data_IF_843342770650
#
_entry.id   IF_843342770650
#
_cell.length_a   1.000
_cell.length_b   1.000
_cell.length_c   1.000
_cell.angle_alpha   90.00
_cell.angle_beta   90.00
_cell.angle_gamma   90.00
#
_symmetry.space_group_name_H-M   'P 1'
#
loop_
_entity.id
_entity.type
_entity.pdbx_description
1 polymer ?
#
# COMPACT_ATOMS: atom_id res chain seq x y z
N UNK A 1 -1.33 -15.58 -6.95
CA UNK A 1 -1.49 -15.25 -5.63
C UNK A 1 0.18 -14.55 -5.73
N UNK A 2 0.19 -13.40 -4.87
CA UNK A 2 1.67 -12.90 -5.02
C UNK A 2 1.74 -12.02 -3.25
N UNK A 3 3.20 -12.16 -3.22
CA UNK A 3 3.83 -12.20 -2.05
C UNK A 3 4.64 -11.07 -1.87
N UNK A 4 4.75 -9.95 -1.16
CA UNK A 4 5.51 -8.58 -1.49
C UNK A 4 6.03 -8.39 -0.04
N UNK A 5 7.19 -7.80 -0.05
CA UNK A 5 7.32 -6.86 1.19
C UNK A 5 7.83 -5.77 1.37
N UNK A 6 7.68 -4.81 2.65
CA UNK A 6 7.72 -3.65 2.36
C UNK A 6 9.67 -3.43 2.67
N UNK A 7 9.64 -1.94 2.01
CA UNK A 7 10.79 -1.43 1.83
C UNK A 7 11.13 -0.93 3.25
N UNK A 8 12.09 -0.61 3.82
CA UNK A 8 12.89 -0.33 4.88
C UNK A 8 12.96 1.11 4.19
N UNK A 9 12.44 2.29 4.15
CA UNK A 9 12.46 3.24 3.76
C UNK A 9 12.29 4.73 5.02
N UNK A 10 12.95 4.22 5.73
CA UNK A 10 13.02 5.30 7.30
C UNK A 10 14.28 4.45 8.20
N UNK A 11 14.53 5.77 9.03
CA UNK A 11 15.68 5.01 9.97
C UNK A 11 17.25 4.68 9.50
N UNK A 12 18.02 4.90 9.70
CA UNK A 12 19.35 4.97 9.51
C UNK A 12 19.82 4.26 8.80
N UNK A 13 19.61 2.98 8.35
CA UNK A 13 18.91 1.75 7.50
C UNK A 13 18.61 1.80 5.65
N UNK A 14 17.63 3.14 5.81
CA UNK A 14 16.92 3.49 4.82
C UNK A 14 18.22 4.03 4.06
N UNK A 15 19.00 4.06 3.07
CA UNK A 15 20.14 4.04 2.18
C UNK A 15 19.68 3.76 0.91
N UNK A 16 20.53 4.13 -0.28
CA UNK A 16 20.32 3.78 -1.67
C UNK A 16 20.94 2.61 -1.38
N UNK A 17 21.89 2.47 -1.12
CA UNK A 17 22.74 0.95 -0.99
C UNK A 17 21.85 0.15 -0.73
N UNK A 18 21.39 0.12 0.58
CA UNK A 18 20.34 -1.29 1.09
C UNK A 18 19.25 -0.85 0.51
N UNK A 19 18.62 -0.18 -0.21
CA UNK A 19 17.82 -0.31 -0.95
C UNK A 19 17.69 -1.01 -2.49
N UNK A 20 19.52 -1.02 -3.00
CA UNK A 20 18.83 -1.88 -3.83
C UNK A 20 19.57 -3.56 -3.30
N UNK A 21 20.56 -3.83 -2.44
CA UNK A 21 20.53 -5.03 -2.13
C UNK A 21 19.24 -5.73 -1.69
N UNK A 22 18.35 -4.83 -0.66
CA UNK A 22 16.71 -5.97 -0.77
C UNK A 22 16.35 -6.14 -2.26
N UNK A 23 16.11 -4.89 -2.89
CA UNK A 23 15.92 -4.58 -4.59
C UNK A 23 16.54 -6.04 -4.93
N UNK A 24 17.16 -6.73 -5.24
CA UNK A 24 18.29 -7.69 -5.64
C UNK A 24 18.13 -8.61 -5.20
N UNK A 25 18.05 -8.61 -3.84
CA UNK A 25 17.55 -10.21 -3.27
C UNK A 25 16.80 -10.70 -3.25
N UNK A 26 15.34 -9.56 -3.07
CA UNK A 26 14.21 -9.74 -3.44
C UNK A 26 13.59 -10.26 -5.10
N UNK A 27 14.02 -9.92 -6.26
CA UNK A 27 14.58 -9.79 -7.30
C UNK A 27 14.94 -11.65 -7.36
N UNK A 28 16.06 -11.81 -7.37
CA UNK A 28 16.57 -13.07 -7.02
C UNK A 28 16.05 -14.24 -6.07
N UNK A 29 15.20 -13.68 -5.07
CA UNK A 29 14.51 -15.03 -4.26
C UNK A 29 13.28 -14.95 -4.97
N UNK A 30 13.09 -14.70 -6.32
CA UNK A 30 11.50 -14.41 -6.69
C UNK A 30 10.01 -14.05 -5.92
N UNK A 31 10.56 -12.75 -5.14
CA UNK A 31 9.45 -12.80 -4.58
C UNK A 31 8.98 -10.87 -5.45
N UNK A 32 7.69 -10.97 -5.47
CA UNK A 32 6.73 -10.53 -6.20
C UNK A 32 6.50 -9.44 -6.87
N UNK A 33 6.66 -8.84 -5.06
CA UNK A 33 6.71 -7.23 -5.29
C UNK A 33 7.50 -6.53 -4.10
N UNK A 34 7.68 -5.35 -4.23
CA UNK A 34 8.37 -4.36 -2.68
C UNK A 34 6.85 -2.97 -2.85
N UNK A 35 7.08 -3.20 -1.66
CA UNK A 35 6.53 -1.98 -0.66
C UNK A 35 6.57 -0.56 -0.42
N UNK A 36 6.26 0.70 -0.75
CA UNK A 36 6.88 1.68 0.29
C UNK A 36 6.06 2.58 0.49
N UNK A 37 6.02 2.78 1.91
CA UNK A 37 5.73 3.57 2.90
C UNK A 37 5.22 4.84 2.98
N UNK A 38 4.51 5.86 3.24
CA UNK A 38 4.61 7.37 3.12
C UNK A 38 4.24 8.18 4.22
N UNK A 39 5.31 8.69 4.58
CA UNK A 39 4.92 10.09 5.19
C UNK A 39 5.77 11.27 5.09
N UNK A 40 5.16 12.94 5.33
CA UNK A 40 6.02 13.67 4.14
C UNK A 40 6.57 14.67 5.22
N UNK A 41 5.88 14.70 6.47
CA UNK A 41 6.77 15.24 7.65
C UNK A 41 5.93 14.89 9.16
N UNK A 42 7.04 14.53 10.43
CA UNK A 42 6.06 14.10 11.38
C UNK A 42 6.15 14.71 12.44
N UNK A 43 5.33 15.63 12.61
CA UNK A 43 5.70 16.16 14.42
C UNK A 43 6.42 15.53 15.52
N UNK A 44 7.21 16.44 16.22
CA UNK A 44 7.59 15.60 17.02
C UNK A 44 6.95 15.05 18.53
N UNK A 45 5.62 15.41 18.71
CA UNK A 45 4.42 15.66 19.59
C UNK A 45 3.31 15.29 18.71
N UNK A 46 2.96 14.37 19.81
CA UNK A 46 1.59 13.25 18.23
C UNK A 46 0.28 13.46 19.70
N UNK A 47 -0.42 13.94 19.31
CA UNK A 47 -1.56 13.46 20.09
C UNK A 47 -2.96 12.58 19.76
N UNK A 48 -2.62 12.61 18.50
CA UNK A 48 -3.06 11.41 17.77
C UNK A 48 -2.73 9.66 17.84
N UNK A 49 -3.57 8.82 18.70
CA UNK A 49 -3.04 7.60 18.73
C UNK A 49 -2.88 6.93 17.61
N UNK A 50 -1.49 5.90 17.27
CA UNK A 50 -1.19 4.97 16.11
C UNK A 50 -2.55 4.20 15.77
N UNK A 51 -3.45 4.51 15.01
CA UNK A 51 -4.82 3.70 14.69
C UNK A 51 -4.11 2.24 14.82
N UNK A 52 -3.32 1.65 14.03
CA UNK A 52 -3.29 0.44 14.18
C UNK A 52 -3.02 -0.57 15.29
N UNK A 53 -2.80 0.30 16.42
CA UNK A 53 -2.78 -0.66 17.69
C UNK A 53 -2.97 0.35 18.68
N UNK A 54 -3.98 0.51 19.51
CA UNK A 54 -5.16 1.90 20.11
C UNK A 54 -4.31 1.46 21.52
N UNK A 55 -3.76 2.65 21.63
CA UNK A 55 -3.04 2.74 23.39
C UNK A 55 -1.70 3.02 22.91
N UNK A 56 -1.14 2.81 21.62
CA UNK A 56 0.58 2.74 20.99
C UNK A 56 0.82 3.95 20.49
N UNK A 57 1.17 4.55 21.03
CA UNK A 57 2.09 6.18 21.07
C UNK A 57 2.82 5.92 19.33
N UNK A 58 2.98 6.74 18.45
CA UNK A 58 3.65 6.61 17.22
C UNK A 58 5.41 6.36 17.33
N UNK A 59 5.94 5.28 17.02
CA UNK A 59 7.39 4.89 17.48
C UNK A 59 8.30 6.19 17.17
N UNK A 60 9.05 6.03 18.47
CA UNK A 60 9.85 7.23 17.94
C UNK A 60 11.12 7.35 17.11
N UNK A 61 11.12 6.35 16.54
CA UNK A 61 12.39 5.69 15.71
C UNK A 61 12.02 5.72 14.39
N UNK A 62 10.30 6.14 13.97
CA UNK A 62 9.65 6.65 12.93
C UNK A 62 9.63 7.83 12.20
N UNK A 63 10.02 8.59 13.39
CA UNK A 63 10.22 10.37 13.08
C UNK A 63 11.96 10.71 12.68
N UNK A 64 12.54 9.51 12.42
CA UNK A 64 13.56 9.77 11.72
C UNK A 64 13.56 10.13 10.07
N UNK A 65 12.30 10.11 9.78
CA UNK A 65 11.93 10.73 8.56
C UNK A 65 11.57 9.36 7.09
N UNK A 66 10.80 9.81 6.51
CA UNK A 66 10.57 8.76 5.50
C UNK A 66 11.58 9.11 4.07
N UNK A 67 11.62 8.55 3.05
CA UNK A 67 11.96 8.70 1.95
C UNK A 67 10.64 8.69 0.79
N UNK A 68 10.66 9.69 0.40
CA UNK A 68 9.74 9.40 -0.73
C UNK A 68 9.47 8.52 -1.54
N UNK A 69 8.15 7.68 -1.67
CA UNK A 69 7.72 6.22 -2.42
C UNK A 69 8.58 6.27 -3.86
N UNK A 70 7.80 7.17 -4.63
CA UNK A 70 8.05 7.47 -6.18
C UNK A 70 9.21 7.92 -6.28
N UNK A 71 10.11 8.69 -5.50
CA UNK A 71 11.90 8.69 -5.80
C UNK A 71 12.39 7.40 -5.78
N UNK A 72 12.27 6.45 -4.70
CA UNK A 72 12.70 5.39 -4.27
C UNK A 72 12.16 4.18 -5.39
N UNK A 73 10.64 3.95 -5.80
CA UNK A 73 10.61 2.92 -6.54
C UNK A 73 10.95 3.44 -8.23
N UNK A 74 11.56 4.42 -8.18
CA UNK A 74 11.98 4.86 -10.00
C UNK A 74 13.42 4.56 -10.04
N UNK A 75 14.00 5.16 -8.74
CA UNK A 75 15.95 4.47 -8.64
C UNK A 75 15.75 3.13 -8.39
N UNK A 76 14.71 1.92 -7.84
CA UNK A 76 14.99 0.69 -8.03
C UNK A 76 14.28 0.09 -9.54
N UNK A 77 13.10 0.87 -10.25
CA UNK A 77 12.66 0.44 -11.29
C UNK A 77 14.01 0.12 -12.43
N UNK A 78 15.01 0.95 -12.49
CA UNK A 78 16.32 1.06 -13.24
C UNK A 78 17.08 -0.32 -12.89
N UNK A 79 17.04 -0.55 -11.73
CA UNK A 79 17.78 -1.64 -11.24
C UNK A 79 17.44 -2.99 -11.13
N UNK A 80 16.51 -3.12 -11.54
CA UNK A 80 15.36 -4.57 -11.54
C UNK A 80 14.61 -4.53 -12.90
N UNK A 81 14.20 -6.22 -13.60
CA UNK A 81 13.51 -5.93 -14.66
C UNK A 81 12.16 -6.82 -14.26
N UNK A 82 11.73 -7.74 -13.52
CA UNK A 82 10.53 -8.37 -12.73
C UNK A 82 9.93 -7.70 -12.10
N UNK A 83 10.80 -7.41 -10.69
CA UNK A 83 10.12 -7.04 -9.68
C UNK A 83 8.65 -5.64 -9.65
N UNK A 84 8.00 -5.98 -9.50
CA UNK A 84 6.94 -4.93 -9.17
C UNK A 84 7.09 -4.51 -7.70
N UNK A 85 6.31 -2.90 -7.92
CA UNK A 85 6.28 -1.96 -6.75
C UNK A 85 5.00 -1.10 -6.94
N UNK A 86 4.98 -0.82 -5.29
CA UNK A 86 3.94 -0.47 -4.75
C UNK A 86 3.63 0.57 -3.93
N UNK A 87 2.68 1.61 -3.57
CA UNK A 87 2.86 2.00 -2.40
C UNK A 87 1.41 1.89 -1.25
N UNK A 88 2.39 1.84 -0.27
CA UNK A 88 1.21 1.04 0.86
C UNK A 88 1.41 1.61 2.17
N UNK A 89 0.92 2.80 2.60
CA UNK A 89 -0.20 3.40 0.72
C UNK A 89 0.90 5.27 1.36
N UNK A 90 0.51 5.99 -0.11
CA UNK A 90 0.43 7.12 -0.24
C UNK A 90 -1.01 8.03 0.42
N UNK A 91 -0.94 8.88 1.55
CA UNK A 91 -1.79 9.79 2.20
C UNK A 91 -2.56 10.91 1.12
N UNK A 92 -3.10 10.41 -0.04
CA UNK A 92 -3.65 11.03 -1.03
C UNK A 92 -3.86 12.64 -0.82
N UNK A 93 -4.90 12.81 0.22
CA UNK A 93 -5.14 14.26 0.67
C UNK A 93 -4.32 15.46 1.52
N UNK A 94 -2.81 14.74 1.68
CA UNK A 94 -1.96 15.69 2.00
C UNK A 94 -1.22 16.42 0.99
N UNK A 95 -1.99 15.85 -0.18
CA UNK A 95 -0.42 16.05 -1.29
C UNK A 95 -1.74 16.48 -2.87
N UNK A 96 -0.66 17.68 -3.81
CA UNK A 96 -1.91 18.27 -4.61
C UNK A 96 -2.36 17.11 -5.79
N UNK A 97 -3.60 16.52 -5.77
CA UNK A 97 -3.62 15.36 -6.42
C UNK A 97 -3.21 15.59 -8.37
N UNK A 98 -2.76 16.37 -8.80
CA UNK A 98 -2.34 16.43 -10.23
C UNK A 98 -0.99 16.37 -10.07
N UNK A 99 -0.61 16.61 -9.21
CA UNK A 99 1.29 16.30 -8.95
C UNK A 99 1.42 14.80 -8.78
N UNK A 100 0.22 14.38 -7.81
CA UNK A 100 0.15 12.86 -7.82
C UNK A 100 0.01 12.05 -8.87
N UNK A 101 -1.62 12.54 -9.31
CA UNK A 101 -1.61 11.83 -10.89
C UNK A 101 -0.42 11.77 -12.00
N UNK A 102 0.51 13.03 -12.19
CA UNK A 102 1.67 12.80 -12.78
C UNK A 102 2.50 11.83 -12.39
N UNK A 103 2.84 11.98 -10.83
CA UNK A 103 3.92 11.40 -10.39
C UNK A 103 3.70 9.68 -10.70
N UNK A 104 2.25 9.30 -10.32
CA UNK A 104 2.02 8.08 -10.64
C UNK A 104 2.40 7.74 -11.98
N UNK A 105 2.00 8.58 -13.06
CA UNK A 105 1.81 8.34 -14.89
C UNK A 105 3.24 8.10 -14.79
N UNK A 106 4.25 9.11 -14.42
CA UNK A 106 5.64 8.88 -14.61
C UNK A 106 6.55 7.41 -13.73
N UNK A 107 6.03 7.24 -12.87
CA UNK A 107 6.44 5.98 -12.17
C UNK A 107 5.93 4.43 -12.89
N UNK A 108 4.71 4.74 -13.09
CA UNK A 108 4.23 4.40 -14.20
C UNK A 108 4.79 3.63 -15.61
N UNK A 109 5.54 4.44 -16.12
CA UNK A 109 6.20 4.73 -17.26
C UNK A 109 7.47 3.93 -16.84
N UNK A 110 8.28 4.48 -16.54
CA UNK A 110 9.24 4.19 -15.85
C UNK A 110 9.71 3.00 -15.54
N UNK A 111 9.01 2.14 -14.67
CA UNK A 111 8.79 0.87 -13.84
C UNK A 111 8.19 -0.48 -15.62
N UNK A 112 7.71 0.79 -16.33
CA UNK A 112 7.30 -0.31 -17.83
C UNK A 112 6.14 -0.81 -17.21
N UNK A 113 4.98 -0.43 -16.48
CA UNK A 113 3.92 -1.16 -15.93
C UNK A 113 3.73 -1.96 -14.73
N UNK A 114 5.20 -1.76 -14.03
CA UNK A 114 5.30 -2.76 -12.99
C UNK A 114 4.43 -2.07 -11.33
N UNK A 115 3.94 -0.70 -11.95
CA UNK A 115 3.99 -0.12 -10.50
C UNK A 115 2.22 -0.66 -10.17
N UNK A 116 1.83 -0.53 -9.15
CA UNK A 116 0.53 -0.29 -8.10
C UNK A 116 0.41 0.44 -7.18
N UNK A 117 -0.61 1.39 -7.38
CA UNK A 117 -1.01 2.74 -6.64
C UNK A 117 -1.83 2.28 -5.45
N UNK A 118 -1.16 2.52 -3.99
CA UNK A 118 -1.74 2.26 -3.06
C UNK A 118 -2.12 3.29 -2.29
N UNK A 119 -2.75 3.77 -1.81
CA UNK A 119 -3.21 5.42 -1.20
C UNK A 119 -4.52 4.88 -0.52
N UNK A 120 -4.55 5.79 0.68
CA UNK A 120 -4.90 5.80 1.55
C UNK A 120 -6.02 6.99 2.03
N UNK A 121 -6.49 7.64 2.97
CA UNK A 121 -7.38 8.91 3.23
C UNK A 121 -5.81 9.54 4.64
N UNK A 122 -5.32 8.78 5.33
CA UNK A 122 -4.36 9.13 6.69
C UNK A 122 -5.67 9.23 7.83
N UNK A 123 -4.29 8.86 9.23
CA UNK A 123 -5.16 8.85 9.93
C UNK A 123 -4.65 9.69 11.51
N UNK A 124 -3.30 10.30 10.57
CA UNK A 124 -2.37 11.35 11.18
C UNK A 124 -2.67 12.74 11.46
N UNK A 125 -3.46 13.44 11.98
CA UNK A 125 -4.35 15.00 11.84
C UNK A 125 -3.00 15.84 12.02
N UNK A 126 -1.50 15.49 12.74
CA UNK A 126 -1.09 16.45 13.34
C UNK A 126 0.04 16.73 11.70
N UNK A 127 -0.40 15.40 11.63
CA UNK A 127 0.74 15.64 10.09
C UNK A 127 -0.08 16.43 8.72
N UNK A 128 -1.56 16.78 9.03
CA UNK A 128 -2.42 17.55 8.17
C UNK A 128 -2.08 19.02 8.05
N UNK A 129 -2.21 18.93 9.81
CA UNK A 129 -1.90 20.51 10.09
C UNK A 129 -0.72 20.98 9.96
N UNK A 130 0.25 20.68 10.07
CA UNK A 130 1.75 21.03 9.91
C UNK A 130 1.54 21.57 7.94
N UNK A 131 0.91 20.26 6.99
CA UNK A 131 0.91 20.77 5.66
C UNK A 131 -0.32 21.31 5.67
N UNK A 132 -0.89 22.33 6.23
CA UNK A 132 -2.08 23.32 6.43
C UNK A 132 -3.28 22.37 5.18
N UNK A 133 -2.87 21.38 5.21
CA UNK A 133 -4.80 20.50 4.69
C UNK A 133 -5.89 20.17 5.77
N UNK A 134 -6.65 20.23 5.33
CA UNK A 134 -7.69 19.71 6.39
C UNK A 134 -7.96 18.67 6.34
N UNK A 135 -8.39 18.15 7.77
CA UNK A 135 -7.94 16.89 7.73
C UNK A 135 -9.55 16.17 7.96
N UNK A 136 -10.74 17.12 7.85
CA UNK A 136 -12.26 16.58 8.10
C UNK A 136 -12.53 16.37 7.13
N UNK A 137 -12.05 16.62 5.72
CA UNK A 137 -13.10 16.63 4.25
C UNK A 137 -11.55 15.68 3.56
N UNK A 138 -10.83 14.93 4.57
CA UNK A 138 -10.26 14.28 3.63
C UNK A 138 -10.33 13.05 3.05
N UNK A 139 -11.66 12.48 3.09
CA UNK A 139 -12.38 11.30 2.41
C UNK A 139 -13.21 12.16 1.26
N UNK A 140 -13.48 12.66 1.48
CA UNK A 140 -14.29 13.37 -0.38
C UNK A 140 -13.64 14.16 -0.53
N UNK A 141 -12.16 14.50 -0.47
CA UNK A 141 -11.04 14.89 -1.50
C UNK A 141 -10.70 13.80 -2.00
N UNK A 142 -10.35 12.73 -1.06
CA UNK A 142 -9.78 11.25 -1.96
C UNK A 142 -10.85 11.11 -3.29
N UNK A 143 -11.87 10.64 -2.93
CA UNK A 143 -12.84 10.60 -3.83
C UNK A 143 -12.58 10.85 -4.86
N UNK A 144 -12.81 12.46 -5.06
CA UNK A 144 -12.77 13.27 -5.84
C UNK A 144 -11.58 13.61 -6.57
N UNK A 145 -10.21 13.37 -6.06
CA UNK A 145 -9.16 13.46 -6.53
C UNK A 145 -8.84 11.58 -7.62
N UNK A 146 -9.50 10.45 -7.10
CA UNK A 146 -9.68 9.59 -8.08
C UNK A 146 -10.59 9.90 -9.26
N UNK A 147 -12.04 10.59 -9.04
CA UNK A 147 -12.42 11.20 -10.10
C UNK A 147 -11.23 11.95 -11.53
N UNK A 148 -10.34 12.26 -10.64
CA UNK A 148 -10.06 13.38 -11.86
C UNK A 148 -8.44 13.11 -12.32
N UNK A 149 -8.34 11.61 -11.36
CA UNK A 149 -7.29 10.77 -12.17
C UNK A 149 -7.90 10.37 -13.46
N UNK A 150 -8.88 9.78 -13.32
CA UNK A 150 -9.48 9.14 -14.31
C UNK A 150 -9.42 10.04 -15.42
N UNK A 151 -9.82 10.96 -15.16
CA UNK A 151 -10.15 12.04 -15.88
C UNK A 151 -8.49 12.75 -16.89
N UNK A 152 -7.63 13.03 -15.81
CA UNK A 152 -6.06 13.34 -16.04
C UNK A 152 -5.46 12.16 -17.29
N UNK A 153 -5.55 10.94 -16.85
CA UNK A 153 -5.14 9.74 -17.56
C UNK A 153 -5.78 9.27 -18.56
N UNK A 154 -7.11 10.01 -18.97
CA UNK A 154 -7.48 9.85 -20.62
C UNK A 154 -6.92 10.91 -21.37
N UNK A 155 -7.69 10.81 -22.63
CA UNK A 155 -7.48 11.65 -23.43
C UNK A 155 -7.35 13.13 -23.41
N UNK A 156 -6.83 13.84 -24.03
CA UNK A 156 -6.62 15.22 -23.73
C UNK A 156 -7.77 15.86 -25.11
N UNK A 157 -8.19 17.20 -25.02
CA UNK A 157 -7.96 17.75 -23.66
C UNK A 157 -8.87 17.34 -22.70
N UNK A 158 -8.21 17.93 -21.38
CA UNK A 158 -8.97 16.98 -19.74
C UNK A 158 -9.80 18.27 -19.69
N UNK A 159 -11.09 18.30 -19.08
CA UNK A 159 -12.02 18.52 -18.76
C UNK A 159 -12.61 18.14 -17.39
N UNK A 160 -12.13 18.60 -15.86
CA UNK A 160 -13.15 18.07 -15.33
C UNK A 160 -13.32 19.04 -13.93
N UNK A 161 -15.02 18.98 -13.71
CA UNK A 161 -15.31 20.05 -12.86
C UNK A 161 -15.53 19.69 -11.07
N UNK A 162 -14.51 19.61 -10.24
CA UNK A 162 -15.64 19.13 -8.86
C UNK A 162 -15.30 20.05 -7.99
N UNK A 163 -15.75 19.93 -6.83
CA UNK A 163 -16.10 21.01 -5.95
C UNK A 163 -14.64 21.11 -5.55
N UNK A 164 -13.74 20.46 -5.41
CA UNK A 164 -12.18 20.98 -4.57
C UNK A 164 -11.11 21.17 -5.95
N UNK A 165 -11.55 20.11 -6.80
CA UNK A 165 -10.48 19.78 -8.25
C UNK A 165 -11.44 20.97 -9.82
N UNK A 166 -10.31 21.57 -9.99
CA UNK A 166 -11.31 22.08 -11.21
C UNK A 166 -10.14 22.07 -12.57
N UNK A 167 -9.91 21.79 -13.78
CA UNK A 167 -9.55 22.02 -15.02
C UNK A 167 -10.35 21.81 -16.06
N UNK A 168 -10.03 22.74 -16.86
CA UNK A 168 -10.88 23.69 -18.05
C UNK A 168 -9.73 23.32 -19.42
N UNK A 169 -9.89 22.45 -20.14
CA UNK A 169 -9.24 22.19 -21.48
C UNK A 169 -7.44 22.40 -21.79
N UNK A 170 -7.25 21.86 -20.66
CA UNK A 170 -5.86 21.59 -20.60
C UNK A 170 -5.25 20.14 -20.91
N UNK A 171 -3.88 20.23 -21.18
CA UNK A 171 -3.16 19.01 -21.65
C UNK A 171 -2.44 18.19 -20.15
N UNK A 172 -2.38 16.99 -20.17
CA UNK A 172 -1.73 16.61 -19.09
C UNK A 172 -0.73 15.05 -19.70
N UNK A 173 0.29 15.04 -19.29
CA UNK A 173 1.20 13.97 -19.58
C UNK A 173 2.62 13.76 -18.69
N UNK A 174 2.95 13.03 -19.05
CA UNK A 174 2.88 11.78 -19.57
C UNK A 174 1.52 11.02 -19.23
N UNK A 175 0.77 10.11 -19.83
CA UNK A 175 0.08 9.40 -19.67
C UNK A 175 0.63 8.19 -18.58
N UNK A 176 -0.16 7.27 -18.57
CA UNK A 176 0.34 6.05 -17.69
C UNK A 176 0.28 5.12 -18.71
N UNK A 177 1.24 4.17 -19.07
CA UNK A 177 1.20 3.23 -19.78
C UNK A 177 0.74 2.20 -19.74
N UNK A 178 0.16 1.64 -18.30
CA UNK A 178 -1.21 0.67 -18.28
C UNK A 178 -2.36 1.71 -18.57
N UNK A 179 -3.37 0.73 -18.82
CA UNK A 179 -4.51 1.38 -18.95
C UNK A 179 -6.01 0.85 -18.13
N UNK A 180 -6.67 1.46 -17.66
CA UNK A 180 -7.03 3.06 -18.09
C UNK A 180 -5.78 3.64 -17.19
N UNK A 181 -5.32 3.19 -16.07
CA UNK A 181 -3.98 3.57 -15.33
C UNK A 181 -3.82 2.58 -14.37
N UNK A 182 -2.11 2.43 -13.87
CA UNK A 182 -1.82 1.35 -12.86
C UNK A 182 -3.19 0.98 -11.80
N UNK A 183 -2.98 -0.18 -11.32
CA UNK A 183 -3.78 -0.37 -10.23
C UNK A 183 -3.81 0.00 -9.43
N UNK A 184 -5.54 0.43 -9.06
CA UNK A 184 -5.59 1.46 -7.43
C UNK A 184 -5.70 0.64 -6.52
N UNK A 185 -4.88 0.50 -5.52
CA UNK A 185 -5.65 -0.52 -4.15
C UNK A 185 -5.69 0.99 -3.27
N UNK A 186 -6.87 0.65 -2.70
CA UNK A 186 -7.37 1.23 -1.43
C UNK A 186 -7.44 0.82 0.09
N UNK A 187 -6.33 1.41 0.67
CA UNK A 187 -6.14 1.09 2.03
C UNK A 187 -7.26 1.52 2.75
N UNK A 188 -7.51 0.81 3.92
CA UNK A 188 -8.35 0.94 5.17
C UNK A 188 -9.02 -0.15 5.21
N UNK A 189 -9.94 -0.12 6.99
CA UNK A 189 -10.37 -1.45 7.69
C UNK A 189 -11.83 -1.12 7.99
N UNK A 190 -12.07 0.83 7.92
CA UNK A 190 -13.14 1.61 8.30
C UNK A 190 -14.32 1.00 7.31
N UNK A 191 -15.55 1.53 7.44
CA UNK A 191 -16.40 1.07 6.71
C UNK A 191 -16.53 2.19 5.57
N UNK A 192 -16.13 3.51 5.37
CA UNK A 192 -15.70 4.83 4.57
C UNK A 192 -14.93 3.78 3.82
N UNK A 193 -13.95 3.01 4.32
CA UNK A 193 -12.89 2.59 3.31
C UNK A 193 -13.47 1.52 2.25
N UNK A 194 -14.27 0.63 2.93
CA UNK A 194 -14.62 -0.31 2.04
C UNK A 194 -15.59 0.47 1.21
N UNK A 195 -16.60 1.48 1.12
CA UNK A 195 -17.25 2.07 0.06
C UNK A 195 -16.16 2.68 -0.89
N UNK A 196 -15.47 3.62 -0.14
CA UNK A 196 -14.45 4.02 -1.43
C UNK A 196 -13.53 2.57 -2.35
N UNK A 197 -13.15 1.78 -1.47
CA UNK A 197 -12.61 0.72 -2.23
C UNK A 197 -13.73 -0.03 -3.45
N UNK A 198 -15.28 -0.07 -2.92
CA UNK A 198 -15.95 -0.62 -3.89
C UNK A 198 -16.58 0.42 -5.07
N UNK A 199 -16.29 1.13 -4.92
CA UNK A 199 -16.53 1.91 -6.09
C UNK A 199 -15.04 2.57 -6.95
N UNK A 200 -13.93 2.92 -6.44
CA UNK A 200 -12.63 2.95 -7.16
C UNK A 200 -11.61 1.71 -7.36
N UNK A 201 -11.50 1.25 -6.46
CA UNK A 201 -10.29 0.36 -5.92
C UNK A 201 -10.28 -1.15 -7.16
N UNK A 202 -9.39 -1.12 -8.23
CA UNK A 202 -9.40 -2.54 -8.13
C UNK A 202 -8.82 -3.38 -7.34
N UNK A 203 -7.87 -3.21 -5.73
CA UNK A 203 -7.53 -3.88 -4.63
C UNK A 203 -8.39 -2.82 -3.00
N UNK A 204 -8.83 -3.85 -2.37
CA UNK A 204 -8.63 -3.45 -1.37
C UNK A 204 -7.86 -4.19 -0.53
N UNK A 205 -7.25 -3.21 0.36
CA UNK A 205 -5.86 -3.22 0.74
C UNK A 205 -6.31 -3.21 2.15
N UNK A 206 -7.30 -4.12 3.34
CA UNK A 206 -7.00 -3.77 4.62
C UNK A 206 -5.45 -4.35 5.53
N UNK A 207 -5.28 -3.57 6.32
CA UNK A 207 -4.27 -3.71 7.25
C UNK A 207 -4.36 -4.54 8.35
N UNK A 208 -3.53 -5.56 8.81
CA UNK A 208 -3.62 -6.90 9.61
C UNK A 208 -5.24 -6.62 10.44
N UNK A 209 -6.21 -7.36 9.56
CA UNK A 209 -7.37 -8.01 10.36
C UNK A 209 -7.52 -9.40 10.47
N UNK A 210 -7.82 -9.51 11.45
CA UNK A 210 -7.82 -10.93 12.08
C UNK A 210 -8.84 -11.93 11.14
N UNK A 211 -9.05 -13.06 11.07
CA UNK A 211 -9.81 -14.05 9.69
C UNK A 211 -10.86 -13.59 10.05
N UNK A 212 -11.69 -13.25 11.52
CA UNK A 212 -13.15 -13.22 11.67
C UNK A 212 -13.59 -11.42 10.89
N UNK A 213 -12.52 -10.90 11.08
CA UNK A 213 -12.57 -9.30 10.83
C UNK A 213 -12.57 -8.90 9.70
N UNK A 214 -11.63 -10.23 8.63
CA UNK A 214 -11.27 -10.16 7.19
C UNK A 214 -12.89 -10.79 6.45
N UNK A 215 -12.98 -11.87 7.36
CA UNK A 215 -14.65 -12.30 6.72
C UNK A 215 -15.41 -11.57 6.55
N UNK A 216 -15.62 -10.45 8.13
CA UNK A 216 -16.93 -9.40 8.06
C UNK A 216 -17.05 -8.08 7.28
N UNK A 217 -15.66 -7.90 6.64
CA UNK A 217 -15.49 -6.73 6.28
C UNK A 217 -15.62 -7.21 4.70
N UNK A 218 -15.26 -8.43 4.47
CA UNK A 218 -15.56 -8.92 2.98
C UNK A 218 -16.93 -9.09 2.62
N UNK A 219 -17.77 -9.62 3.80
CA UNK A 219 -19.12 -9.41 3.41
C UNK A 219 -19.45 -8.06 3.32
N UNK A 220 -19.30 -7.13 4.22
CA UNK A 220 -19.80 -5.74 3.86
C UNK A 220 -19.62 -5.15 2.29
N UNK A 221 -18.13 -5.65 1.85
CA UNK A 221 -17.80 -5.08 1.02
C UNK A 221 -18.26 -5.40 -0.32
N UNK A 222 -18.99 -6.50 -0.70
CA UNK A 222 -19.78 -7.46 -1.13
C UNK A 222 -21.23 -6.17 -1.69
N UNK A 223 -21.65 -6.38 -0.48
CA UNK A 223 -23.06 -5.28 -0.69
C UNK A 223 -22.65 -3.86 -1.03
N UNK A 224 -21.53 -3.27 -0.66
CA UNK A 224 -20.69 -1.70 -1.54
C UNK A 224 -21.28 -2.37 -2.75
N UNK A 225 -20.03 -3.24 -3.39
CA UNK A 225 -20.08 -3.47 -4.61
C UNK A 225 -21.10 -3.83 -5.39
N UNK A 226 -22.25 -4.84 -5.17
CA UNK A 226 -23.42 -4.66 -5.65
C UNK A 226 -24.30 -3.11 -5.63
N UNK A 227 -23.82 -2.40 -5.03
CA UNK A 227 -24.29 -0.83 -5.09
C UNK A 227 -23.85 0.30 -5.82
N UNK A 228 -22.77 -0.32 -6.37
CA UNK A 228 -21.63 0.26 -7.36
C UNK A 228 -22.22 -0.30 -8.72
N UNK A 229 -23.13 -1.38 -9.19
CA UNK A 229 -23.01 -2.63 -10.05
C UNK A 229 -21.58 -3.19 -10.73
N UNK A 230 -20.81 -3.38 -9.88
CA UNK A 230 -19.89 -4.17 -9.23
C UNK A 230 -19.76 -5.48 -8.48
N UNK A 231 -19.16 -6.78 -8.23
CA UNK A 231 -18.97 -7.94 -8.05
C UNK A 231 -17.79 -8.18 -7.18
N UNK A 232 -17.49 -9.08 -5.82
CA UNK A 232 -16.03 -9.51 -5.60
C UNK A 232 -15.54 -10.23 -6.76
N UNK A 233 -15.50 -10.14 -8.13
CA UNK A 233 -15.30 -10.84 -9.40
C UNK A 233 -14.24 -9.59 -9.67
N UNK A 234 -14.60 -8.84 -9.65
CA UNK A 234 -13.77 -6.52 -9.98
C UNK A 234 -13.43 -6.61 -9.67
N UNK A 235 -12.49 -7.08 -8.07
CA UNK A 235 -11.76 -6.86 -7.05
C UNK A 235 -11.10 -7.62 -6.46
N UNK A 236 -9.77 -7.23 -5.99
CA UNK A 236 -8.88 -8.60 -5.47
C UNK A 236 -8.94 -7.80 -3.75
N UNK A 237 -8.10 -8.75 -2.92
CA UNK A 237 -7.98 -8.49 -1.47
C UNK A 237 -6.33 -8.80 -1.30
N UNK A 238 -5.96 -7.21 -0.76
CA UNK A 238 -4.53 -7.77 -0.43
C UNK A 238 -4.20 -7.07 0.70
N UNK A 239 -4.12 -8.37 1.81
CA UNK A 239 -3.45 -7.89 2.89
C UNK A 239 -2.55 -7.43 3.53
N UNK A 240 -1.98 -6.79 4.23
CA UNK A 240 -1.14 -6.12 5.56
C UNK A 240 -0.89 -6.81 6.16
N UNK A 241 0.33 -7.60 6.14
CA UNK A 241 0.83 -8.17 7.64
C UNK A 241 2.00 -8.44 8.32
N UNK A 242 2.10 -7.91 9.63
CA UNK A 242 3.83 -8.52 9.82
C UNK A 242 4.26 -10.18 9.71
N UNK A 243 5.24 -10.15 9.20
CA UNK A 243 5.59 -11.52 8.81
C UNK A 243 7.31 -11.18 10.09
N UNK A 244 6.71 -12.24 11.27
CA UNK A 244 8.02 -12.77 11.87
C UNK A 244 8.08 -14.26 11.98
N UNK A 245 9.45 -14.52 11.57
CA UNK A 245 9.98 -16.19 12.05
C UNK A 245 10.66 -16.07 13.47
N UNK A 246 9.83 -17.41 14.14
CA UNK A 246 10.22 -17.70 14.91
C UNK A 246 10.21 -19.08 15.78
N UNK A 247 10.84 -19.61 16.55
CA UNK A 247 10.29 -21.12 17.06
C UNK A 247 9.47 -20.92 18.19
N UNK A 248 8.86 -20.46 18.05
CA UNK A 248 7.18 -20.33 18.67
C UNK A 248 6.14 -20.68 17.84
N UNK A 249 5.00 -21.20 18.72
CA UNK A 249 4.09 -21.31 17.90
C UNK A 249 3.38 -20.03 17.78
N UNK A 250 2.20 -19.76 16.06
CA UNK A 250 1.52 -18.95 16.11
C UNK A 250 0.91 -18.04 17.14
N UNK A 251 0.78 -16.60 17.40
CA UNK A 251 -0.35 -16.15 18.17
C UNK A 251 -1.67 -16.14 17.09
N UNK A 252 -2.55 -16.86 18.05
CA UNK A 252 -4.09 -16.42 16.72
C UNK A 252 -3.97 -14.80 16.65
N UNK A 253 -3.71 -13.60 17.44
CA UNK A 253 -3.57 -12.37 17.21
C UNK A 253 -2.98 -11.94 16.39
N UNK A 254 -1.41 -12.67 16.06
CA UNK A 254 -0.59 -12.49 15.24
C UNK A 254 -0.22 -13.68 14.48
N UNK A 255 -1.05 -14.22 13.36
CA UNK A 255 -0.96 -15.10 13.13
C UNK A 255 0.44 -15.35 11.98
N UNK A 256 0.84 -14.71 11.30
CA UNK A 256 1.94 -14.27 10.51
C UNK A 256 3.03 -14.45 11.65
N UNK A 257 3.28 -14.53 12.63
CA UNK A 257 4.38 -14.57 13.72
C UNK A 257 4.36 -16.30 14.42
N UNK A 258 5.43 -17.28 14.15
CA UNK A 258 5.67 -18.01 14.83
C UNK A 258 6.50 -18.94 13.70
N UNK A 259 6.31 -20.28 13.75
CA UNK A 259 7.27 -21.37 12.75
C UNK A 259 6.95 -21.03 11.43
N UNK A 260 7.68 -21.31 10.82
CA UNK A 260 7.53 -21.56 9.29
C UNK A 260 6.15 -22.22 8.71
N UNK A 261 6.12 -23.49 9.62
CA UNK A 261 4.74 -24.20 8.81
C UNK A 261 3.35 -23.82 9.41
N UNK A 262 3.71 -23.09 10.53
CA UNK A 262 2.44 -22.16 11.24
C UNK A 262 2.03 -21.01 10.64
N UNK A 263 3.11 -20.73 9.88
CA UNK A 263 2.44 -19.02 9.09
C UNK A 263 2.50 -19.21 7.67
N UNK A 264 2.69 -20.45 7.36
CA UNK A 264 1.91 -20.78 6.19
C UNK A 264 0.36 -21.01 6.27
N UNK A 265 0.60 -22.04 7.37
CA UNK A 265 -1.04 -22.74 7.23
C UNK A 265 -2.23 -21.01 7.42
N UNK A 266 -1.36 -19.91 8.30
CA UNK A 266 -2.16 -19.10 8.54
C UNK A 266 -2.53 -17.65 6.96
N UNK A 267 -1.28 -18.32 6.11
CA UNK A 267 -1.49 -17.90 5.17
C UNK A 267 -2.50 -18.45 4.15
N UNK A 268 -2.73 -19.82 4.13
CA UNK A 268 -3.80 -20.25 3.19
C UNK A 268 -4.70 -20.35 3.80
N UNK A 269 -4.90 -20.16 5.06
CA UNK A 269 -6.15 -19.71 6.16
C UNK A 269 -6.76 -18.12 5.49
N UNK A 270 -5.82 -16.94 5.03
CA UNK A 270 -6.51 -15.90 4.72
C UNK A 270 -6.84 -15.90 3.11
N UNK A 271 -5.92 -16.99 2.69
CA UNK A 271 -6.28 -17.08 0.74
C UNK A 271 -7.73 -17.96 0.83
N UNK A 272 -7.92 -18.95 1.68
CA UNK A 272 -9.38 -19.42 1.54
C UNK A 272 -10.85 -18.24 2.02
N UNK A 273 -10.07 -17.30 2.87
CA UNK A 273 -11.16 -16.09 2.62
C UNK A 273 -11.02 -15.16 1.65
N UNK A 274 -10.63 -15.41 0.70
CA UNK A 274 -10.11 -14.80 -0.44
C UNK A 274 -9.45 -14.05 -0.84
N UNK A 275 -7.90 -14.28 -0.35
CA UNK A 275 -6.93 -13.41 -0.15
C UNK A 275 -6.12 -13.18 -1.30
N UNK A 276 -5.47 -12.90 -2.28
CA UNK A 276 -4.93 -12.81 -3.40
C UNK A 276 -3.25 -12.23 -3.13
N UNK A 277 -3.02 -11.11 -2.08
CA UNK A 277 -2.23 -10.20 -2.31
C UNK A 277 -1.70 -10.43 -0.69
N UNK A 278 -0.52 -10.80 -0.63
CA UNK A 278 0.19 -10.57 0.88
C UNK A 278 1.44 -9.09 1.12
N UNK A 279 1.23 -7.92 1.80
CA UNK A 279 2.22 -7.33 1.80
C UNK A 279 2.65 -7.58 2.89
N UNK A 280 4.53 -7.69 3.41
CA UNK A 280 4.50 -8.31 4.85
C UNK A 280 5.44 -6.97 4.92
N UNK A 281 4.87 -6.40 6.20
CA UNK A 281 5.57 -5.79 7.41
C UNK A 281 7.17 -6.08 7.85
N UNK A 282 8.06 -5.93 7.68
CA UNK A 282 9.18 -6.28 8.58
C UNK A 282 9.11 -5.81 10.13
N UNK A 283 9.49 -6.42 11.02
CA UNK A 283 10.18 -6.49 12.91
C UNK A 283 10.80 -6.85 12.99
N UNK A 284 11.99 -6.49 13.59
CA UNK A 284 12.28 -5.03 13.51
C UNK A 284 12.38 -4.65 12.28
N UNK A 285 12.27 -3.44 11.40
CA UNK A 285 12.60 -2.79 10.30
C UNK A 285 14.06 -2.37 10.48
N UNK A 286 14.29 -3.28 9.78
CA UNK A 286 16.07 -3.32 9.66
C UNK A 286 16.32 -3.93 8.23
N UNK A 287 17.56 -3.71 7.64
CA UNK A 287 17.94 -4.00 6.28
C UNK A 287 18.38 -5.76 6.85
N UNK A 288 19.31 -6.17 8.00
CA UNK A 288 19.09 -7.71 8.33
C UNK A 288 18.17 -8.88 8.11
N UNK A 289 17.11 -7.99 8.72
CA UNK A 289 15.78 -8.82 8.98
C UNK A 289 15.35 -8.41 7.97
N UNK A 290 15.16 -7.28 6.74
CA UNK A 290 14.60 -7.63 5.72
C UNK A 290 15.26 -8.99 4.57
N UNK A 291 15.92 -8.87 4.05
CA UNK A 291 17.11 -10.13 4.01
C UNK A 291 16.64 -11.68 4.41
N UNK A 292 16.99 -11.74 5.69
CA UNK A 292 16.54 -13.06 6.35
C UNK A 292 15.38 -13.47 6.61
N UNK A 293 14.55 -12.46 6.57
CA UNK A 293 12.72 -12.93 6.02
C UNK A 293 12.42 -13.18 5.13
N UNK A 294 12.83 -12.80 3.68
CA UNK A 294 12.84 -12.82 2.42
C UNK A 294 13.37 -14.54 2.72
N UNK A 295 14.58 -14.72 2.72
CA UNK A 295 15.40 -15.90 2.35
C UNK A 295 14.49 -16.72 3.05
N UNK A 296 14.29 -16.38 4.19
CA UNK A 296 13.37 -18.29 5.46
C UNK A 296 11.98 -17.88 4.57
N UNK A 297 10.92 -16.82 4.07
CA UNK A 297 9.84 -16.91 3.30
C UNK A 297 10.14 -18.06 1.61
N UNK A 298 11.22 -17.41 1.33
CA UNK A 298 11.22 -18.22 0.34
C UNK A 298 11.83 -19.99 0.00
N UNK A 299 12.51 -19.68 1.14
CA UNK A 299 13.19 -21.54 1.48
C UNK A 299 12.30 -22.24 2.63
N UNK A 300 11.96 -21.65 3.61
CA UNK A 300 10.90 -22.13 4.22
C UNK A 300 9.30 -22.26 4.65
N UNK A 301 9.24 -21.02 3.57
CA UNK A 301 7.46 -21.06 4.36
C UNK A 301 6.93 -21.20 2.59
N UNK A 302 6.93 -20.49 1.87
CA UNK A 302 6.34 -20.43 0.37
C UNK A 302 6.50 -21.85 0.26
N UNK A 303 7.59 -23.31 0.40
CA UNK A 303 7.43 -24.44 -0.24
C UNK A 303 6.13 -25.06 0.20
N UNK A 304 5.54 -24.55 1.47
CA UNK A 304 4.45 -25.45 2.04
C UNK A 304 3.27 -24.38 1.64
N UNK A 305 3.12 -23.69 0.66
CA UNK A 305 2.19 -22.81 0.02
C UNK A 305 1.30 -23.62 -1.24
N UNK A 306 0.47 -23.74 -1.32
CA UNK A 306 -0.41 -25.18 -2.12
C UNK A 306 -0.41 -24.08 -3.46
#
# INVERSE_FOLDING_TARGET
>A
MSYGFSLVVRGSDATPENFTRIAETAEALEIDALWCSAHIILPPQTRSGYSMQPGVMFPEHWKQGYWEPFAVISYLAAKTSRLKFGTSIVVLPMHNPFEIAKQVAEVDQLTQGRFMFGLGVGWFEEEFEVLNQDFHNRGVRTNEALELFQALWGPDPVTFKGQYYNVENACFGPKPIQKPGPPIWVAGNSEPALKRAARYADTWHPVRPSFSQLEQSTQKLAIYLEAESRSMKSIEIAIKMPLVVEDTASDPEFPTRGRPADIASAIERYRELGTQHFVFDLIPETVDCALTTMECFAQDIRPHLS
#
